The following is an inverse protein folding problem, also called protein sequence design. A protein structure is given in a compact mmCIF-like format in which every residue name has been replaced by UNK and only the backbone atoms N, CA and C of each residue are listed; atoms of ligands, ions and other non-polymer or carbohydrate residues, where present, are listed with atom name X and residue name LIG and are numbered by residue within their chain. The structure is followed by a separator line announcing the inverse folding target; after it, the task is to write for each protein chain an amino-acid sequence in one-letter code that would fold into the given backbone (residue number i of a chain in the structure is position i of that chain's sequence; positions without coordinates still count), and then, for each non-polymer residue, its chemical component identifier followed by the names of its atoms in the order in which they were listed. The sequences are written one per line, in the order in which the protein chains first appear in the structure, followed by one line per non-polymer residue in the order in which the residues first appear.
data_IF_006948615140
#
_entry.id   IF_006948615140
#
_cell.length_a   1.000
_cell.length_b   1.000
_cell.length_c   1.000
_cell.angle_alpha   90.00
_cell.angle_beta   90.00
_cell.angle_gamma   90.00
#
_symmetry.space_group_name_H-M   'P 1'
#
loop_
_entity.id
_entity.type
_entity.pdbx_description
1 polymer ?
#
# COMPACT_ATOMS: atom_id res chain seq x y z
N UNK A 1 41.59 -49.13 20.70
CA UNK A 1 41.94 -47.21 20.02
C UNK A 1 41.06 -47.06 19.12
N UNK A 2 40.12 -45.98 19.55
CA UNK A 2 39.40 -45.21 18.69
C UNK A 2 39.93 -44.17 17.75
N UNK A 3 39.94 -44.36 16.83
CA UNK A 3 40.13 -43.54 15.95
C UNK A 3 39.26 -41.99 15.61
N UNK A 4 40.19 -41.10 15.99
CA UNK A 4 39.34 -40.03 16.11
C UNK A 4 39.23 -39.38 14.69
N UNK A 5 37.99 -38.62 14.10
CA UNK A 5 38.17 -38.51 12.76
C UNK A 5 38.39 -36.92 12.48
N UNK A 6 39.17 -36.65 12.09
CA UNK A 6 39.81 -35.24 11.69
C UNK A 6 38.23 -34.17 11.38
N UNK A 7 38.15 -33.36 12.22
CA UNK A 7 37.29 -32.24 12.49
C UNK A 7 37.32 -31.53 11.21
N UNK A 8 36.52 -31.48 9.85
CA UNK A 8 36.80 -30.18 8.50
C UNK A 8 36.24 -29.32 9.54
N UNK A 9 37.32 -28.22 9.27
CA UNK A 9 36.78 -26.93 9.64
C UNK A 9 36.86 -25.84 8.44
N UNK A 10 35.61 -25.10 8.06
CA UNK A 10 35.29 -24.35 7.07
C UNK A 10 36.41 -23.56 6.87
N UNK A 11 37.06 -22.77 5.91
CA UNK A 11 38.38 -22.29 5.23
C UNK A 11 37.56 -20.79 5.44
N UNK A 12 38.63 -19.71 5.67
CA UNK A 12 37.89 -18.14 5.69
C UNK A 12 37.95 -17.80 4.54
N UNK A 13 38.52 -18.42 3.52
CA UNK A 13 38.36 -18.57 1.87
C UNK A 13 37.28 -18.63 1.93
N UNK A 14 36.05 -19.71 1.64
CA UNK A 14 34.42 -20.84 1.13
C UNK A 14 33.69 -19.13 2.35
N UNK A 15 34.19 -18.96 3.01
CA UNK A 15 32.87 -17.89 3.60
C UNK A 15 32.86 -16.58 2.97
N UNK A 16 34.38 -15.84 2.84
CA UNK A 16 34.82 -14.90 1.90
C UNK A 16 34.17 -14.46 0.77
N UNK A 17 34.11 -15.73 -0.26
CA UNK A 17 33.73 -16.13 -1.39
C UNK A 17 31.73 -16.00 -1.56
N UNK A 18 32.07 -16.61 -0.35
CA UNK A 18 30.09 -16.87 -0.12
C UNK A 18 29.34 -15.37 0.05
N UNK A 19 30.54 -14.60 1.15
CA UNK A 19 29.46 -13.11 1.17
C UNK A 19 29.46 -12.26 0.46
N UNK A 20 30.78 -12.06 -0.56
CA UNK A 20 30.87 -11.71 -1.56
C UNK A 20 29.50 -12.04 -2.91
N UNK A 21 29.41 -12.80 -3.51
CA UNK A 21 28.30 -13.63 -3.82
C UNK A 21 26.94 -12.95 -3.45
N UNK A 22 26.99 -13.15 -1.96
CA UNK A 22 25.50 -12.92 -1.32
C UNK A 22 25.07 -11.47 -1.36
N UNK A 23 26.23 -10.49 -1.29
CA UNK A 23 26.43 -9.13 -1.27
C UNK A 23 25.87 -8.30 -3.21
N UNK A 24 26.84 -8.88 -3.72
CA UNK A 24 26.19 -8.80 -5.02
C UNK A 24 24.54 -9.31 -5.66
N UNK A 25 24.59 -10.14 -5.43
CA UNK A 25 22.87 -10.77 -5.02
C UNK A 25 21.92 -9.64 -4.54
N UNK A 26 22.00 -9.33 -2.87
CA UNK A 26 21.49 -8.58 -2.33
C UNK A 26 21.57 -7.27 -2.91
N UNK A 27 22.50 -6.92 -2.99
CA UNK A 27 22.75 -5.06 -4.19
C UNK A 27 21.94 -5.30 -5.54
N UNK A 28 21.09 -6.14 -5.94
CA UNK A 28 20.27 -6.01 -7.06
C UNK A 28 18.84 -6.15 -6.54
N UNK A 29 18.65 -7.26 -5.54
CA UNK A 29 17.38 -7.63 -5.16
C UNK A 29 16.99 -6.55 -4.57
N UNK A 30 17.85 -5.44 -3.81
CA UNK A 30 16.73 -4.52 -2.48
C UNK A 30 15.55 -4.24 -3.66
N UNK A 31 16.68 -2.88 -4.52
CA UNK A 31 15.76 -1.85 -5.35
C UNK A 31 14.69 -2.88 -6.17
N UNK A 32 15.30 -3.76 -6.94
CA UNK A 32 14.05 -4.58 -7.68
C UNK A 32 12.69 -4.48 -6.53
N UNK A 33 13.16 -4.93 -5.08
CA UNK A 33 12.28 -5.99 -4.25
C UNK A 33 11.47 -4.31 -3.87
N UNK A 34 11.95 -3.31 -3.38
CA UNK A 34 11.16 -1.97 -3.30
C UNK A 34 10.53 -1.15 -4.79
N UNK A 35 11.09 -1.86 -5.22
CA UNK A 35 9.97 -2.02 -6.88
C UNK A 35 8.72 -2.32 -6.61
N UNK A 36 8.85 -3.45 -6.40
CA UNK A 36 7.60 -4.64 -6.39
C UNK A 36 6.61 -4.37 -5.42
N UNK A 37 7.18 -4.29 -4.67
CA UNK A 37 6.71 -4.02 -3.05
C UNK A 37 5.51 -2.50 -3.11
N UNK A 38 6.38 -1.60 -3.68
CA UNK A 38 5.69 -0.38 -4.35
C UNK A 38 4.22 -0.55 -4.85
N UNK A 39 4.71 -1.20 -6.03
CA UNK A 39 3.47 -1.37 -7.28
C UNK A 39 2.03 -2.27 -6.77
N UNK A 40 2.81 -3.15 -5.38
CA UNK A 40 2.07 -3.83 -5.18
C UNK A 40 0.77 -3.17 -4.27
N UNK A 41 1.50 -2.32 -3.24
CA UNK A 41 0.94 -1.31 -1.99
C UNK A 41 0.08 -0.59 -3.66
N UNK A 42 0.39 0.44 -4.09
CA UNK A 42 -0.63 0.86 -5.25
C UNK A 42 -1.89 0.21 -5.69
N UNK A 43 -1.34 -1.10 -6.20
CA UNK A 43 -2.44 -1.72 -6.41
C UNK A 43 -3.67 -1.93 -5.55
N UNK A 44 -2.90 -2.35 -4.30
CA UNK A 44 -4.04 -2.26 -3.13
C UNK A 44 -4.79 -0.83 -3.18
N UNK A 45 -4.25 0.39 -3.36
CA UNK A 45 -4.68 1.20 -2.43
C UNK A 45 -5.58 1.39 -3.77
N UNK A 46 -5.86 1.68 -4.70
CA UNK A 46 -6.32 1.57 -5.91
C UNK A 46 -7.89 0.53 -5.95
N UNK A 47 -7.78 -0.41 -5.65
CA UNK A 47 -8.32 -1.85 -5.13
C UNK A 47 -9.56 -1.20 -3.96
N UNK A 48 -8.68 -0.84 -2.64
CA UNK A 48 -9.77 0.59 -1.78
C UNK A 48 -10.27 1.36 -2.20
N UNK A 49 -9.77 2.35 -2.19
CA UNK A 49 -10.46 3.18 -3.05
C UNK A 49 -11.84 2.99 -4.03
N UNK A 50 -11.73 2.03 -4.93
CA UNK A 50 -12.84 1.45 -5.79
C UNK A 50 -13.91 1.36 -4.89
N UNK A 51 -13.38 0.05 -3.46
CA UNK A 51 -14.46 -0.25 -2.84
C UNK A 51 -15.22 1.10 -1.88
N UNK A 52 -14.49 2.26 -1.31
CA UNK A 52 -14.97 3.14 -1.14
C UNK A 52 -15.92 3.96 -1.98
N UNK A 53 -15.59 3.78 -3.38
CA UNK A 53 -16.24 4.84 -4.18
C UNK A 53 -17.41 4.42 -4.48
N UNK A 54 -18.02 2.97 -4.60
CA UNK A 54 -19.10 2.36 -4.88
C UNK A 54 -20.18 2.46 -3.27
N UNK A 55 -19.17 2.71 -2.10
CA UNK A 55 -19.52 2.82 -0.84
C UNK A 55 -20.69 4.39 -0.79
N UNK A 56 -19.03 5.12 -0.76
CA UNK A 56 -20.02 6.54 -0.99
C UNK A 56 -21.00 6.69 -2.21
N UNK A 57 -21.19 5.78 -3.01
CA UNK A 57 -22.39 6.59 -4.07
C UNK A 57 -23.30 5.95 -3.37
N UNK A 58 -23.37 4.97 -2.96
CA UNK A 58 -24.42 3.58 -2.17
C UNK A 58 -24.72 4.56 -1.00
N UNK A 59 -24.01 5.01 -0.24
CA UNK A 59 -24.56 6.60 1.36
C UNK A 59 -25.04 7.83 0.29
N UNK A 60 -24.49 8.45 -0.24
CA UNK A 60 -25.16 9.34 -1.15
C UNK A 60 -26.43 9.16 -1.90
N UNK A 61 -26.71 8.14 -2.15
CA UNK A 61 -28.12 7.80 -2.97
C UNK A 61 -28.51 7.48 -1.44
N UNK A 62 -28.81 6.91 -0.49
CA UNK A 62 -29.66 6.36 0.42
C UNK A 62 -30.09 8.07 1.45
N UNK A 63 -28.63 8.65 1.47
CA UNK A 63 -28.86 9.97 2.55
C UNK A 63 -29.25 11.49 1.66
N UNK A 64 -29.17 10.92 0.24
CA UNK A 64 -29.74 12.81 -0.14
C UNK A 64 -28.52 13.45 -0.59
N UNK A 65 -27.02 13.03 0.40
CA UNK A 65 -26.36 14.04 0.30
C UNK A 65 -24.94 14.10 -0.65
N UNK A 66 -24.01 15.36 -0.65
CA UNK A 66 -23.28 15.50 -2.41
C UNK A 66 -21.60 14.84 -1.18
N UNK A 67 -21.91 14.80 -0.31
CA UNK A 67 -20.33 13.72 0.45
C UNK A 67 -20.58 13.08 1.14
N UNK A 68 -19.76 11.80 1.65
CA UNK A 68 -19.37 11.07 1.78
C UNK A 68 -17.81 10.77 2.82
N UNK A 69 -17.98 11.14 4.03
CA UNK A 69 -16.99 11.09 4.99
C UNK A 69 -16.16 9.69 5.25
N UNK A 70 -14.91 9.57 5.28
CA UNK A 70 -14.37 8.20 5.60
C UNK A 70 -15.02 7.55 6.67
N UNK A 71 -15.22 7.93 8.22
CA UNK A 71 -16.01 7.75 9.19
C UNK A 71 -17.21 7.17 8.67
N UNK A 72 -18.41 7.62 7.81
CA UNK A 72 -19.36 7.36 7.36
C UNK A 72 -19.59 5.72 6.93
N UNK A 73 -18.56 5.52 5.91
CA UNK A 73 -18.84 4.58 5.19
C UNK A 73 -17.91 3.77 5.85
N UNK A 74 -16.88 3.69 6.36
CA UNK A 74 -15.73 2.15 6.85
C UNK A 74 -16.22 2.09 8.03
N UNK A 75 -16.29 0.93 8.70
CA UNK A 75 -16.03 0.54 10.15
C UNK A 75 -16.67 -0.54 10.59
N UNK A 76 -16.64 -1.82 11.70
CA UNK A 76 -17.10 -2.77 11.97
C UNK A 76 -18.45 -2.68 12.25
N UNK A 77 -19.17 -1.11 12.54
CA UNK A 77 -20.46 -1.08 12.43
C UNK A 77 -21.47 -1.09 11.39
N UNK A 78 -22.91 -1.55 12.03
CA UNK A 78 -23.72 -2.35 10.82
C UNK A 78 -24.48 -1.45 10.15
N UNK A 79 -24.11 0.00 10.46
CA UNK A 79 -24.36 0.76 9.65
C UNK A 79 -23.44 1.28 8.43
N UNK A 80 -22.50 0.54 8.57
CA UNK A 80 -21.03 1.14 7.33
C UNK A 80 -21.35 0.49 6.15
N UNK A 81 -20.42 0.58 4.93
CA UNK A 81 -20.55 0.31 3.60
C UNK A 81 -18.93 -0.53 3.35
N UNK A 82 -18.30 -0.45 3.95
CA UNK A 82 -17.26 -1.09 4.31
C UNK A 82 -16.55 -1.99 5.71
N UNK A 83 -16.68 -3.37 5.37
CA UNK A 83 -15.93 -3.99 7.07
C UNK A 83 -14.60 -3.91 6.73
N UNK A 84 -13.96 -2.97 6.78
CA UNK A 84 -12.39 -2.82 6.23
C UNK A 84 -11.71 -2.76 5.34
N UNK A 85 -10.73 -2.20 4.63
CA UNK A 85 -9.97 -2.20 3.47
C UNK A 85 -8.59 -3.15 3.99
N UNK A 86 -7.66 -3.74 2.84
CA UNK A 86 -6.98 -4.61 2.67
C UNK A 86 -6.16 -4.39 3.98
N UNK A 87 -5.20 -5.38 4.92
CA UNK A 87 -3.91 -5.26 5.27
C UNK A 87 -4.43 -4.38 6.57
N UNK A 88 -5.30 -4.17 7.24
CA UNK A 88 -5.12 -3.06 8.41
C UNK A 88 -6.43 -2.80 8.38
N UNK A 89 -7.34 -2.51 9.75
CA UNK A 89 -7.95 -1.83 9.99
C UNK A 89 -8.06 -0.61 10.14
N UNK A 90 -6.95 -0.36 9.58
CA UNK A 90 -6.90 1.56 9.32
C UNK A 90 -6.91 2.06 8.01
N UNK A 91 -7.17 2.98 7.98
CA UNK A 91 -6.96 3.63 6.61
C UNK A 91 -5.52 4.40 6.02
N UNK A 92 -4.70 2.75 5.72
CA UNK A 92 -3.47 2.70 5.83
C UNK A 92 -2.64 1.32 4.94
N UNK A 93 -2.53 1.50 3.51
CA UNK A 93 -1.94 0.65 2.97
C UNK A 93 -0.61 1.16 2.82
N UNK A 94 -0.07 0.59 3.26
CA UNK A 94 1.61 1.39 4.09
C UNK A 94 1.24 2.56 4.69
N UNK A 95 2.28 3.47 4.63
CA UNK A 95 2.34 4.85 5.24
C UNK A 95 0.91 5.54 4.82
N UNK A 96 0.18 4.82 3.60
CA UNK A 96 -1.02 5.70 2.77
C UNK A 96 -2.30 5.87 3.55
N UNK A 97 -3.09 7.61 3.86
CA UNK A 97 -3.87 7.33 4.45
C UNK A 97 -5.11 8.06 3.39
N UNK A 98 -6.12 7.48 3.65
CA UNK A 98 -7.39 8.42 2.82
C UNK A 98 -8.13 9.17 3.70
N UNK A 99 -8.10 10.32 2.84
CA UNK A 99 -8.52 12.05 3.83
C UNK A 99 -10.12 12.46 3.52
N UNK A 100 -10.36 12.42 2.08
CA UNK A 100 -11.67 12.86 2.01
C UNK A 100 -12.10 12.26 0.70
N UNK A 101 -13.86 12.06 0.53
CA UNK A 101 -13.90 11.62 -0.86
C UNK A 101 -15.12 12.95 -1.18
N UNK A 102 -14.81 13.03 -2.73
CA UNK A 102 -15.60 14.12 -3.53
C UNK A 102 -16.65 13.63 -4.34
N UNK A 103 -17.87 13.98 -4.72
CA UNK A 103 -18.90 13.74 -5.84
C UNK A 103 -18.75 12.87 -6.87
N UNK A 104 -17.19 13.33 -7.58
CA UNK A 104 -16.58 12.80 -8.67
C UNK A 104 -15.79 11.78 -8.95
N UNK A 105 -16.27 10.83 -7.71
CA UNK A 105 -15.45 9.53 -8.22
C UNK A 105 -13.66 10.01 -7.44
N UNK A 106 -13.64 10.66 -6.93
CA UNK A 106 -12.32 11.25 -6.48
C UNK A 106 -11.77 11.64 -4.64
N UNK A 107 -10.40 10.38 -4.58
CA UNK A 107 -10.38 10.20 -3.71
C UNK A 107 -8.53 11.16 -3.23
N UNK A 108 -8.81 11.51 -1.86
CA UNK A 108 -7.41 12.53 -1.61
C UNK A 108 -6.56 11.33 -0.39
N UNK A 109 -5.20 11.03 -0.82
CA UNK A 109 -4.28 9.81 -0.34
C UNK A 109 -3.63 10.52 0.05
N UNK A 110 -3.09 10.59 1.37
CA UNK A 110 -1.60 11.01 2.19
C UNK A 110 -0.57 10.01 2.63
N UNK A 111 0.74 9.63 2.33
CA UNK A 111 1.23 9.25 3.05
C UNK A 111 3.05 10.61 4.11
N UNK A 112 2.40 10.11 5.75
CA UNK A 112 2.81 11.26 6.04
C UNK A 112 4.47 10.71 6.32
N UNK A 113 5.18 9.90 6.07
CA UNK A 113 6.17 9.53 5.54
C UNK A 113 7.53 10.50 4.55
N UNK A 114 6.14 10.92 3.82
CA UNK A 114 7.01 11.95 2.70
C UNK A 114 6.84 13.20 2.78
N UNK A 115 7.46 14.21 2.78
CA UNK A 115 7.48 16.13 2.96
C UNK A 115 6.34 16.17 1.90
N UNK A 116 5.79 15.95 0.89
CA UNK A 116 4.37 16.39 0.50
C UNK A 116 3.54 15.16 -0.04
N UNK A 117 3.55 14.69 0.71
CA UNK A 117 2.88 13.19 0.75
C UNK A 117 1.06 12.79 0.29
N UNK A 118 0.76 14.26 -0.47
CA UNK A 118 -0.50 13.84 -0.60
C UNK A 118 -0.68 13.55 -1.94
N UNK A 119 -1.79 12.70 -2.54
CA UNK A 119 -2.11 12.71 -4.35
C UNK A 119 -3.36 12.39 -4.04
N UNK A 120 -3.77 13.10 -5.11
CA UNK A 120 -5.10 13.03 -5.25
C UNK A 120 -5.81 11.69 -6.57
N UNK A 121 -6.63 10.62 -6.05
CA UNK A 121 -6.87 9.50 -7.23
C UNK A 121 -8.05 9.83 -7.66
N UNK A 122 -8.11 9.74 -9.05
CA UNK A 122 -9.54 10.12 -9.30
C UNK A 122 -9.80 9.37 -10.54
N UNK A 123 -11.23 8.40 -10.24
CA UNK A 123 -11.71 7.30 -10.72
C UNK A 123 -12.36 8.52 -12.27
N UNK A 124 -12.58 7.94 -13.40
CA UNK A 124 -13.41 8.42 -14.74
C UNK A 124 -14.65 7.55 -14.52
N UNK A 125 -15.86 8.06 -15.20
CA UNK A 125 -17.11 7.35 -15.18
C UNK A 125 -16.83 5.71 -15.68
N UNK A 126 -15.44 5.69 -16.65
CA UNK A 126 -15.24 3.99 -17.03
C UNK A 126 -14.39 3.21 -15.74
N UNK A 127 -14.17 3.92 -14.36
CA UNK A 127 -13.45 3.37 -13.38
C UNK A 127 -11.82 2.91 -13.83
N UNK A 128 -11.57 3.98 -14.56
CA UNK A 128 -10.28 3.93 -14.69
C UNK A 128 -9.55 5.21 -14.26
N UNK A 129 -8.39 5.02 -13.76
CA UNK A 129 -8.02 5.76 -12.24
C UNK A 129 -6.72 7.07 -12.33
N UNK A 130 -6.65 8.42 -12.33
CA UNK A 130 -5.74 8.81 -12.25
C UNK A 130 -4.84 9.29 -11.21
N UNK A 131 -3.65 8.52 -10.58
CA UNK A 131 -2.84 9.43 -9.81
C UNK A 131 -2.70 10.91 -9.92
N UNK A 132 -3.08 11.65 -9.60
CA UNK A 132 -2.23 13.14 -9.64
C UNK A 132 -1.49 13.76 -8.58
N UNK A 133 -0.15 14.06 -8.42
CA UNK A 133 0.19 14.45 -7.44
C UNK A 133 -0.74 16.27 -7.22
N UNK A 134 -0.61 16.49 -5.93
CA UNK A 134 -1.28 17.85 -5.62
C UNK A 134 0.79 18.68 -5.43
N UNK A 135 1.00 19.06 -6.80
CA UNK A 135 2.23 19.69 -6.87
C UNK A 135 1.96 20.87 -5.79
N UNK A 136 1.93 21.26 -4.98
CA UNK A 136 2.36 22.94 -4.07
C UNK A 136 2.36 23.93 -4.71
N UNK A 137 1.13 24.90 -5.06
CA UNK A 137 2.24 26.49 -5.18
C UNK A 137 2.73 26.67 -3.29
#
# INVERSE_FOLDING_TARGET
MQKKSPKKGFTLVEIMIVVVIIGLLAAMAIPAFQKVRQSSIEKALINDARQLASAAQQYMMEKGTASADSDRLIGTETDKYVTGLGSGNAIVAGDWNITSTYLTDAFTMQNPGLPNGSSILTFDSEGKHTLGGSKGD
#
